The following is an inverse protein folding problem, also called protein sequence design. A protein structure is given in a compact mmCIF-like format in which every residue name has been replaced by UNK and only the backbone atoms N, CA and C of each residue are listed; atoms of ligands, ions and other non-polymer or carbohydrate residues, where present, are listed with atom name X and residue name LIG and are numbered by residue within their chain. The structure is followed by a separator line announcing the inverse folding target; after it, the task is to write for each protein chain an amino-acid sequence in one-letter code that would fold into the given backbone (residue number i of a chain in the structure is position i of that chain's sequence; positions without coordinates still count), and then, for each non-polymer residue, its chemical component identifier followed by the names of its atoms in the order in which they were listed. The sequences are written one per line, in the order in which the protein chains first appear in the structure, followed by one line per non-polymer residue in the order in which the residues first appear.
data_IF_661170277150
#
_entry.id   IF_661170277150
#
_cell.length_a   1.000
_cell.length_b   1.000
_cell.length_c   1.000
_cell.angle_alpha   90.00
_cell.angle_beta   90.00
_cell.angle_gamma   90.00
#
_symmetry.space_group_name_H-M   'P 1'
#
loop_
_entity.id
_entity.type
_entity.pdbx_description
1 polymer ?
#
# COMPACT_ATOMS: atom_id res chain seq x y z
N UNK A 1 6.75 51.53 40.41
CA UNK A 1 8.07 50.94 40.36
C UNK A 1 7.34 49.46 39.91
N UNK A 2 7.40 49.20 38.74
CA UNK A 2 6.65 47.81 38.63
C UNK A 2 8.03 47.39 37.50
N UNK A 3 8.01 45.50 37.99
CA UNK A 3 9.37 44.82 37.50
C UNK A 3 8.85 44.14 36.48
N UNK A 4 9.46 44.35 35.68
CA UNK A 4 8.76 43.50 34.24
C UNK A 4 9.76 42.08 33.98
N UNK A 5 8.97 40.77 34.64
CA UNK A 5 9.73 39.77 34.21
C UNK A 5 9.95 39.43 32.89
N UNK A 6 10.68 39.65 32.20
CA UNK A 6 10.93 38.97 30.66
C UNK A 6 11.68 37.54 30.83
N UNK A 7 10.40 36.82 30.92
CA UNK A 7 10.84 35.05 30.27
C UNK A 7 11.10 35.26 28.95
N UNK A 8 12.30 35.36 28.75
CA UNK A 8 13.10 34.20 27.32
C UNK A 8 12.63 33.42 27.22
N UNK A 9 11.49 33.02 25.98
CA UNK A 9 11.83 31.30 25.58
C UNK A 9 12.88 31.04 25.01
N UNK A 10 13.53 30.44 25.75
CA UNK A 10 14.76 29.74 24.74
C UNK A 10 13.60 28.88 23.27
N UNK A 11 14.43 29.27 21.89
CA UNK A 11 13.86 29.04 20.91
C UNK A 11 14.27 27.42 20.44
N UNK A 12 13.78 26.86 20.67
CA UNK A 12 14.18 25.37 19.97
C UNK A 12 14.48 25.50 18.50
N UNK A 13 16.04 25.46 18.42
CA UNK A 13 16.07 25.24 17.19
C UNK A 13 15.51 23.80 16.20
N UNK A 14 14.45 23.49 15.68
CA UNK A 14 14.09 22.14 14.73
C UNK A 14 15.18 22.16 13.95
N UNK A 15 16.00 21.31 14.34
CA UNK A 15 16.57 20.70 12.89
C UNK A 15 15.98 20.29 11.73
N UNK A 16 16.43 21.45 10.99
CA UNK A 16 15.77 21.19 9.77
C UNK A 16 16.65 21.02 8.53
N UNK A 17 17.22 19.37 8.94
CA UNK A 17 17.75 18.78 7.70
C UNK A 17 16.71 18.10 7.03
N UNK A 18 15.91 19.07 6.28
CA UNK A 18 15.36 18.73 5.40
C UNK A 18 15.54 17.26 4.91
N UNK A 19 15.10 16.50 4.56
CA UNK A 19 15.12 15.33 3.83
C UNK A 19 14.83 15.28 2.34
N UNK A 20 16.08 15.55 2.13
CA UNK A 20 15.71 16.07 0.28
C UNK A 20 15.75 14.61 -0.02
N UNK A 21 14.17 14.28 -0.34
CA UNK A 21 13.43 13.08 -0.61
C UNK A 21 14.08 12.92 -2.46
N UNK A 22 14.88 12.01 -2.75
CA UNK A 22 15.71 11.26 -3.77
C UNK A 22 14.20 10.95 -5.06
N UNK A 23 13.91 11.36 -6.25
CA UNK A 23 12.98 10.83 -6.67
C UNK A 23 13.72 10.33 -7.54
N UNK A 24 13.00 9.04 -8.44
CA UNK A 24 13.50 8.56 -9.81
C UNK A 24 12.26 8.50 -10.41
N UNK A 25 11.96 8.75 -11.59
CA UNK A 25 10.83 7.65 -12.62
C UNK A 25 11.30 6.74 -13.98
N UNK A 26 10.74 5.54 -13.36
CA UNK A 26 11.12 4.01 -14.22
C UNK A 26 9.18 4.12 -15.14
N UNK A 27 9.96 3.97 -16.18
CA UNK A 27 8.77 3.50 -17.05
C UNK A 27 8.67 2.41 -17.57
N UNK A 28 7.78 1.87 -17.75
CA UNK A 28 6.71 0.72 -18.67
C UNK A 28 5.72 0.71 -19.76
N UNK A 29 5.97 0.31 -20.60
CA UNK A 29 5.05 0.85 -21.82
C UNK A 29 3.61 -0.85 -22.29
N UNK A 30 2.67 -0.19 -21.28
CA UNK A 30 1.76 -1.40 -21.77
C UNK A 30 0.57 -1.30 -23.15
N UNK A 31 0.82 -1.98 -23.81
CA UNK A 31 0.21 -1.53 -24.83
C UNK A 31 0.25 -0.84 -25.78
N UNK A 32 1.49 0.25 -25.66
CA UNK A 32 1.70 1.42 -26.19
C UNK A 32 1.72 2.70 -25.23
N UNK A 33 0.43 2.43 -24.36
CA UNK A 33 -0.03 3.26 -23.01
C UNK A 33 1.23 3.30 -21.96
N UNK A 34 1.79 4.61 -21.84
CA UNK A 34 3.43 4.77 -20.75
C UNK A 34 2.47 5.07 -19.57
N UNK A 35 3.06 3.50 -18.73
CA UNK A 35 2.75 4.12 -16.87
C UNK A 35 3.89 4.24 -16.65
N UNK A 36 4.16 5.14 -15.82
CA UNK A 36 4.89 4.96 -14.88
C UNK A 36 5.23 4.97 -13.58
N UNK A 37 6.55 5.09 -12.60
CA UNK A 37 6.65 4.85 -11.05
C UNK A 37 7.21 5.77 -10.59
N UNK A 38 6.93 6.68 -9.63
CA UNK A 38 7.62 7.35 -8.87
C UNK A 38 8.43 6.53 -7.96
N UNK A 39 9.85 6.70 -7.44
CA UNK A 39 10.42 6.07 -6.98
C UNK A 39 10.60 7.06 -6.17
N UNK A 40 10.51 6.79 -4.53
CA UNK A 40 11.12 7.89 -3.64
C UNK A 40 12.15 7.07 -2.54
N UNK A 41 13.60 7.77 -2.19
CA UNK A 41 14.50 7.04 -1.66
C UNK A 41 14.89 5.91 -2.47
N UNK A 42 15.14 6.01 -3.68
CA UNK A 42 15.99 4.49 -4.29
C UNK A 42 16.49 3.91 -3.84
N UNK A 43 17.47 4.41 -3.50
CA UNK A 43 18.81 3.71 -2.52
C UNK A 43 18.68 3.58 -0.99
N UNK A 44 17.50 3.64 -0.49
CA UNK A 44 17.21 2.81 1.18
C UNK A 44 17.60 1.96 0.69
N UNK A 45 18.22 1.13 2.20
CA UNK A 45 19.14 0.05 2.35
C UNK A 45 18.07 -0.38 3.62
N UNK A 46 17.08 -0.13 4.30
CA UNK A 46 16.34 -0.78 5.41
C UNK A 46 15.54 -1.84 5.05
N UNK A 47 15.69 -2.42 3.89
CA UNK A 47 14.54 -3.51 3.45
C UNK A 47 13.00 -3.14 3.10
N UNK A 48 12.74 -1.94 3.80
CA UNK A 48 11.55 -1.48 3.55
C UNK A 48 11.01 -1.15 2.74
N UNK A 49 9.87 -1.55 2.01
CA UNK A 49 9.37 -1.00 0.86
C UNK A 49 7.68 -0.40 0.77
N UNK A 50 7.27 0.36 0.43
CA UNK A 50 6.48 1.33 0.53
C UNK A 50 5.61 1.21 -0.56
N UNK A 51 4.77 0.53 -1.33
CA UNK A 51 3.79 0.51 -2.57
C UNK A 51 2.63 1.25 -2.66
N UNK A 52 2.45 2.35 -3.64
CA UNK A 52 0.69 2.47 -3.67
C UNK A 52 0.70 2.15 -5.13
N UNK A 53 -0.56 1.56 -5.99
CA UNK A 53 -0.64 0.74 -6.19
C UNK A 53 -2.01 1.58 -7.36
N UNK A 54 -2.69 2.06 -6.72
CA UNK A 54 -3.79 3.03 -7.09
C UNK A 54 -3.54 4.53 -7.33
N UNK A 55 -3.76 5.27 -8.59
CA UNK A 55 -2.97 6.22 -9.16
C UNK A 55 -4.13 7.45 -8.26
N UNK A 56 -5.47 6.94 -7.74
CA UNK A 56 -6.14 7.88 -6.85
C UNK A 56 -6.36 8.29 -5.44
N UNK A 57 -5.44 7.18 -5.15
CA UNK A 57 -5.25 6.86 -3.59
C UNK A 57 -4.19 8.02 -3.01
N UNK A 58 -4.45 9.08 -3.55
CA UNK A 58 -3.49 10.38 -2.88
C UNK A 58 -3.44 10.33 -1.43
N UNK A 59 -4.31 10.51 -0.72
CA UNK A 59 -4.40 10.13 0.79
C UNK A 59 -3.21 9.32 1.12
N UNK A 60 -2.92 8.34 0.94
CA UNK A 60 -1.97 7.33 1.07
C UNK A 60 -0.36 8.10 0.90
N UNK A 61 -0.59 8.19 -0.89
CA UNK A 61 0.83 9.25 -1.10
C UNK A 61 1.40 10.27 -0.21
N UNK A 62 0.37 10.97 0.24
CA UNK A 62 0.77 12.16 0.74
C UNK A 62 1.55 11.80 1.96
N UNK A 63 0.39 10.85 2.97
CA UNK A 63 0.84 10.24 4.25
C UNK A 63 2.33 9.54 4.19
N UNK A 64 2.41 8.67 3.34
CA UNK A 64 3.62 8.30 3.16
C UNK A 64 5.22 9.30 2.88
N UNK A 65 4.39 9.96 1.89
CA UNK A 65 5.48 11.38 1.35
C UNK A 65 6.08 11.49 2.94
N UNK A 66 5.15 12.22 3.78
CA UNK A 66 4.94 12.82 4.88
C UNK A 66 5.90 11.91 6.17
N UNK A 67 5.85 10.65 6.49
CA UNK A 67 6.66 9.18 7.03
C UNK A 67 7.83 9.60 6.14
N UNK A 68 8.60 9.26 5.46
CA UNK A 68 9.62 9.59 4.46
C UNK A 68 10.49 10.72 5.02
N UNK A 69 9.76 11.86 5.26
CA UNK A 69 10.68 13.18 5.96
C UNK A 69 11.55 12.79 7.10
N UNK A 70 11.20 11.53 7.56
CA UNK A 70 11.87 11.43 8.97
C UNK A 70 11.87 9.75 9.40
N UNK A 71 11.69 9.06 8.26
CA UNK A 71 11.58 7.85 8.59
C UNK A 71 12.47 7.05 6.97
N UNK A 72 12.97 5.86 7.39
CA UNK A 72 13.84 5.16 6.20
C UNK A 72 13.04 4.33 5.21
N UNK A 73 13.04 3.97 4.14
CA UNK A 73 12.23 3.23 2.96
C UNK A 73 11.85 3.59 2.20
N UNK A 74 11.82 2.55 0.99
CA UNK A 74 11.66 2.93 -0.35
C UNK A 74 10.83 3.21 -0.80
N UNK A 75 9.64 4.20 -1.46
CA UNK A 75 8.31 4.23 -1.44
C UNK A 75 8.40 4.33 -3.23
N UNK A 76 7.06 3.21 -3.95
CA UNK A 76 7.07 3.29 -5.52
C UNK A 76 5.55 3.75 -5.62
N UNK A 77 5.47 4.91 -5.86
CA UNK A 77 3.95 4.90 -6.34
C UNK A 77 3.80 4.65 -7.78
N UNK A 78 2.60 3.76 -8.49
CA UNK A 78 2.15 4.09 -10.38
C UNK A 78 1.63 4.59 -10.15
N UNK A 79 1.74 5.65 -11.40
CA UNK A 79 0.88 6.57 -12.49
C UNK A 79 0.25 6.09 -13.53
N UNK A 80 -0.99 6.03 -13.78
CA UNK A 80 -1.67 6.42 -14.85
C UNK A 80 -2.06 7.66 -15.43
N UNK A 81 -2.39 7.70 -16.96
CA UNK A 81 -2.99 8.30 -17.07
C UNK A 81 -4.16 8.76 -16.89
N UNK A 82 -4.85 10.23 -16.53
CA UNK A 82 -5.98 10.39 -15.59
C UNK A 82 -6.41 10.23 -14.54
N UNK A 83 -5.12 9.84 -13.15
CA UNK A 83 -5.16 9.33 -11.95
C UNK A 83 -6.66 8.15 -11.79
N UNK A 84 -6.55 7.14 -11.97
CA UNK A 84 -6.95 6.11 -11.95
C UNK A 84 -6.95 4.82 -10.83
N UNK A 85 -7.68 4.55 -10.59
CA UNK A 85 -8.13 3.30 -9.65
C UNK A 85 -7.36 2.13 -10.73
N UNK A 86 -8.44 1.65 -11.79
CA UNK A 86 -7.66 1.02 -12.94
C UNK A 86 -6.79 1.03 -13.40
N UNK A 87 -6.43 0.28 -13.87
CA UNK A 87 -4.80 0.42 -15.12
C UNK A 87 -5.87 -0.19 -16.48
N UNK A 88 -5.20 0.01 -17.49
CA UNK A 88 -5.71 0.25 -18.84
C UNK A 88 -4.84 0.44 -19.98
N UNK A 89 -5.06 -0.01 -21.09
CA UNK A 89 -4.30 0.20 -22.13
C UNK A 89 -4.91 -0.77 -23.76
N UNK A 90 -4.74 0.01 -25.06
CA UNK A 90 -5.40 0.06 -25.81
C UNK A 90 -4.58 -1.37 -26.56
N UNK A 91 -5.41 -2.27 -27.31
CA UNK A 91 -4.38 -3.21 -28.45
C UNK A 91 -5.34 -3.35 -29.29
N UNK A 92 -4.79 -3.14 -30.83
CA UNK A 92 -5.70 -3.73 -31.57
C UNK A 92 -6.83 -2.74 -31.89
N UNK A 93 -7.34 -1.39 -31.48
CA UNK A 93 -8.06 -0.95 -31.37
C UNK A 93 -9.26 -1.49 -29.88
N UNK A 94 -9.25 -2.69 -29.11
CA UNK A 94 -9.54 -2.90 -27.88
C UNK A 94 -9.28 -2.51 -27.13
N UNK A 95 -9.96 -1.52 -25.77
CA UNK A 95 -9.41 -1.05 -24.84
C UNK A 95 -9.61 -2.49 -23.75
N UNK A 96 -8.64 -2.26 -23.09
CA UNK A 96 -8.41 -3.19 -21.70
C UNK A 96 -8.13 -2.71 -20.21
N UNK A 97 -9.09 -3.42 -18.98
CA UNK A 97 -8.64 -2.53 -17.98
C UNK A 97 -8.33 -3.90 -16.78
N UNK A 98 -8.21 -3.26 -16.23
CA UNK A 98 -7.26 -4.77 -14.89
C UNK A 98 -7.35 -3.83 -13.49
N UNK A 99 -7.86 -4.36 -12.42
CA UNK A 99 -7.27 -3.76 -11.16
C UNK A 99 -5.78 -4.24 -11.14
N UNK A 100 -4.90 -3.01 -10.85
CA UNK A 100 -3.37 -3.33 -10.63
C UNK A 100 -3.02 -4.26 -9.21
N UNK A 101 -4.12 -4.65 -8.42
CA UNK A 101 -4.11 -5.28 -7.51
C UNK A 101 -4.62 -6.29 -7.49
N UNK A 102 -4.61 -7.21 -8.41
CA UNK A 102 -5.60 -7.94 -9.00
C UNK A 102 -4.00 -8.83 -10.06
N UNK A 103 -3.15 -8.60 -10.57
CA UNK A 103 -2.50 -9.28 -11.32
C UNK A 103 -1.36 -10.10 -11.03
N UNK A 104 -1.16 -10.26 -9.57
CA UNK A 104 0.20 -11.26 -9.26
C UNK A 104 0.23 -12.74 -9.55
N UNK A 105 -1.34 -13.49 -9.87
CA UNK A 105 -1.61 -14.45 -10.29
C UNK A 105 -2.02 -14.46 -11.74
N UNK A 106 -2.07 -16.08 -12.28
CA UNK A 106 -2.34 -16.24 -13.62
C UNK A 106 -3.89 -15.88 -13.40
N UNK A 107 -4.39 -16.56 -12.72
CA UNK A 107 -5.89 -16.31 -12.28
C UNK A 107 -6.17 -15.39 -11.91
N UNK A 108 -5.84 -14.29 -10.96
CA UNK A 108 -5.96 -13.17 -10.72
C UNK A 108 -6.16 -11.98 -12.13
N UNK A 109 -5.36 -12.07 -13.15
CA UNK A 109 -5.20 -11.56 -14.20
C UNK A 109 -6.54 -11.93 -15.63
N UNK A 110 -6.51 -12.97 -15.25
CA UNK A 110 -8.04 -13.64 -15.91
C UNK A 110 -9.29 -12.90 -15.75
N UNK A 111 -9.31 -13.22 -13.97
CA UNK A 111 -10.46 -12.66 -13.49
C UNK A 111 -10.57 -11.14 -13.78
N UNK A 112 -10.19 -9.83 -13.51
CA UNK A 112 -9.80 -8.75 -13.83
C UNK A 112 -10.00 -8.10 -15.21
N UNK A 113 -8.91 -9.00 -15.66
CA UNK A 113 -9.83 -8.33 -17.59
C UNK A 113 -10.91 -8.61 -17.28
N UNK A 114 -11.22 -9.82 -17.40
CA UNK A 114 -12.90 -10.13 -17.62
C UNK A 114 -13.93 -9.34 -16.68
N UNK A 115 -13.46 -9.01 -15.63
CA UNK A 115 -14.45 -7.82 -14.87
C UNK A 115 -14.67 -6.63 -15.09
N UNK A 116 -13.29 -5.77 -15.85
CA UNK A 116 -13.52 -4.66 -16.23
C UNK A 116 -13.65 -4.78 -17.97
N UNK A 117 -13.55 -5.81 -18.86
CA UNK A 117 -13.92 -5.16 -19.59
C UNK A 117 -13.96 -6.37 -20.94
N UNK A 118 -12.97 -6.47 -21.54
CA UNK A 118 -12.96 -6.98 -22.23
C UNK A 118 -11.67 -8.29 -22.13
N UNK A 119 -11.76 -9.73 -22.15
CA UNK A 119 -10.47 -10.52 -22.48
C UNK A 119 -9.92 -10.97 -23.63
N UNK A 120 -8.42 -11.05 -24.07
CA UNK A 120 -7.71 -11.95 -24.72
C UNK A 120 -6.28 -12.22 -24.28
N UNK A 121 -5.97 -13.38 -24.99
CA UNK A 121 -4.68 -13.89 -24.67
C UNK A 121 -3.68 -12.71 -24.52
N UNK A 122 -3.57 -12.22 -25.88
CA UNK A 122 -2.76 -11.14 -25.97
C UNK A 122 -2.43 -9.87 -24.67
N UNK A 123 -4.00 -9.87 -24.08
CA UNK A 123 -4.19 -8.78 -22.95
C UNK A 123 -3.43 -9.58 -21.69
N UNK A 124 -3.77 -10.58 -21.51
CA UNK A 124 -2.88 -11.62 -20.60
C UNK A 124 -2.28 -11.55 -20.49
N UNK A 125 -1.07 -11.75 -21.89
CA UNK A 125 0.41 -12.01 -21.64
C UNK A 125 0.83 -10.50 -21.65
N UNK A 126 0.01 -9.33 -21.86
CA UNK A 126 1.05 -7.63 -22.03
C UNK A 126 0.82 -7.44 -20.22
N UNK A 127 -0.48 -7.58 -19.77
CA UNK A 127 -0.80 -7.62 -18.27
C UNK A 127 0.45 -8.46 -17.42
N UNK A 128 0.81 -9.71 -17.55
CA UNK A 128 1.59 -10.77 -16.82
C UNK A 128 2.82 -9.71 -17.32
N UNK A 129 3.10 -9.45 -18.15
CA UNK A 129 4.44 -8.90 -18.54
C UNK A 129 5.18 -7.63 -18.07
N UNK A 130 3.70 -7.13 -17.49
CA UNK A 130 3.62 -5.69 -16.43
C UNK A 130 3.85 -6.01 -14.95
N UNK A 131 3.25 -7.24 -14.49
CA UNK A 131 3.15 -7.68 -13.14
C UNK A 131 4.43 -8.54 -12.96
N UNK A 132 5.30 -8.79 -14.46
CA UNK A 132 6.52 -9.53 -13.88
C UNK A 132 7.23 -8.04 -13.31
N UNK A 133 7.26 -7.01 -14.22
CA UNK A 133 8.52 -5.95 -14.30
C UNK A 133 8.32 -5.45 -12.63
N UNK A 134 6.99 -5.46 -12.37
CA UNK A 134 6.60 -4.57 -10.75
C UNK A 134 7.72 -5.85 -9.64
N UNK A 135 7.18 -7.25 -9.83
CA UNK A 135 7.75 -7.86 -9.00
C UNK A 135 9.37 -8.19 -9.05
N UNK A 136 9.88 -7.97 -9.97
CA UNK A 136 11.70 -8.14 -9.98
C UNK A 136 12.32 -7.28 -10.35
N UNK A 137 11.65 -5.81 -10.79
CA UNK A 137 12.03 -4.52 -10.67
C UNK A 137 12.19 -3.12 -9.63
N UNK A 138 10.82 -3.75 -9.16
CA UNK A 138 10.20 -2.54 -8.52
C UNK A 138 10.32 -3.33 -6.80
N UNK A 139 10.07 -4.45 -6.59
CA UNK A 139 9.52 -5.19 -5.51
C UNK A 139 10.65 -5.79 -5.06
N UNK A 140 11.33 -6.46 -5.46
CA UNK A 140 12.34 -7.37 -5.88
C UNK A 140 13.58 -6.93 -4.34
N UNK A 141 14.27 -7.37 -3.71
CA UNK A 141 15.23 -7.31 -2.47
C UNK A 141 14.42 -6.43 -1.20
N UNK A 142 13.33 -6.05 -1.00
CA UNK A 142 12.34 -5.95 -0.15
C UNK A 142 11.91 -6.89 0.68
N UNK A 143 12.55 -6.79 1.90
CA UNK A 143 12.37 -7.62 3.02
C UNK A 143 10.78 -7.70 3.55
N UNK A 144 10.55 -6.62 3.72
CA UNK A 144 9.27 -6.43 3.83
C UNK A 144 8.15 -5.08 2.58
N UNK A 145 7.01 -5.78 2.55
CA UNK A 145 6.15 -4.84 1.37
C UNK A 145 5.19 -4.29 2.27
N UNK A 146 4.80 -3.04 2.28
CA UNK A 146 4.00 -2.12 2.85
C UNK A 146 3.01 -1.96 1.83
N UNK A 147 1.50 -2.55 1.56
CA UNK A 147 1.11 -1.52 0.43
C UNK A 147 0.07 -0.40 1.24
N UNK A 148 0.09 1.07 0.67
CA UNK A 148 -0.36 1.83 1.28
C UNK A 148 -1.91 2.03 0.74
N UNK A 149 -2.84 1.76 0.86
CA UNK A 149 -4.41 2.10 0.23
C UNK A 149 -5.09 3.11 0.76
N UNK A 150 -6.42 3.89 0.24
CA UNK A 150 -7.34 4.57 0.54
C UNK A 150 -8.50 3.50 0.10
N UNK A 151 -9.79 3.53 0.88
CA UNK A 151 -10.76 3.29 1.00
C UNK A 151 -11.47 4.42 0.77
N UNK A 152 -13.30 3.44 0.33
CA UNK A 152 -14.28 4.46 0.63
C UNK A 152 -15.59 3.81 1.28
N UNK A 153 -16.39 4.12 1.63
CA UNK A 153 -17.37 3.81 2.90
C UNK A 153 -18.10 2.58 2.29
N UNK A 154 -17.52 2.02 1.47
CA UNK A 154 -18.13 0.58 0.94
C UNK A 154 -17.11 -0.15 0.98
N UNK A 155 -16.21 0.04 1.78
CA UNK A 155 -14.89 -1.21 1.99
C UNK A 155 -14.28 -0.92 3.51
N UNK A 156 -14.48 -1.81 4.20
CA UNK A 156 -14.19 -1.98 5.77
C UNK A 156 -14.29 -2.78 6.86
N UNK A 157 -13.42 -3.33 8.01
CA UNK A 157 -12.93 -4.42 8.71
C UNK A 157 -14.51 -5.25 9.11
N UNK A 158 -15.34 -4.50 9.17
CA UNK A 158 -16.35 -5.24 9.21
C UNK A 158 -16.67 -5.97 8.15
N UNK A 159 -16.69 -6.38 6.62
CA UNK A 159 -16.53 -7.27 5.69
C UNK A 159 -15.78 -8.33 6.07
N UNK A 160 -15.17 -8.55 7.32
CA UNK A 160 -13.83 -9.77 7.37
C UNK A 160 -14.78 -10.22 8.53
N UNK A 161 -15.51 -9.68 8.94
CA UNK A 161 -16.09 -10.58 9.98
C UNK A 161 -16.98 -11.69 10.32
N UNK A 162 -17.40 -12.32 10.97
CA UNK A 162 -18.30 -13.47 10.39
C UNK A 162 -19.57 -13.63 9.18
N UNK A 163 -20.08 -14.27 8.62
CA UNK A 163 -21.12 -13.85 7.59
C UNK A 163 -21.07 -12.83 6.48
N UNK A 164 -19.89 -12.36 6.48
CA UNK A 164 -19.67 -11.14 5.85
C UNK A 164 -18.94 -11.65 4.37
N UNK A 165 -18.64 -10.90 3.63
CA UNK A 165 -18.23 -10.75 1.88
C UNK A 165 -17.08 -11.78 1.77
N UNK A 166 -16.04 -11.19 3.02
CA UNK A 166 -14.75 -11.93 2.94
C UNK A 166 -14.14 -12.51 4.23
N UNK A 167 -15.30 -12.74 4.55
CA UNK A 167 -14.93 -13.92 6.22
C UNK A 167 -13.84 -14.84 5.93
N UNK A 168 -14.12 -15.56 5.08
CA UNK A 168 -12.99 -16.37 4.63
C UNK A 168 -11.82 -16.08 3.99
N UNK A 169 -11.38 -14.85 3.67
CA UNK A 169 -10.36 -14.06 3.49
C UNK A 169 -9.22 -13.77 4.67
N UNK A 170 -9.36 -13.85 6.07
CA UNK A 170 -9.36 -13.75 7.26
C UNK A 170 -9.60 -14.63 8.17
N UNK A 171 -7.92 -14.92 9.01
CA UNK A 171 -7.75 -16.03 9.72
C UNK A 171 -8.23 -15.47 11.30
N UNK A 172 -7.93 -14.10 11.53
CA UNK A 172 -8.20 -13.91 12.68
C UNK A 172 -8.22 -12.19 12.38
N UNK A 173 -9.81 -11.25 12.72
CA UNK A 173 -9.90 -9.93 13.02
C UNK A 173 -9.99 -9.22 14.71
N UNK A 174 -9.17 -8.51 14.93
CA UNK A 174 -9.91 -7.70 15.96
C UNK A 174 -9.89 -6.15 15.55
N UNK A 175 -11.22 -5.95 16.00
CA UNK A 175 -12.34 -4.73 15.76
C UNK A 175 -12.19 -4.12 16.75
N UNK A 176 -11.79 -2.95 16.61
CA UNK A 176 -11.98 -1.79 18.04
C UNK A 176 -12.68 -0.91 17.44
N UNK A 177 -14.18 -1.09 18.39
CA UNK A 177 -15.05 -0.12 17.39
C UNK A 177 -14.77 1.14 18.37
N UNK A 178 -13.61 1.63 18.95
CA UNK A 178 -13.59 3.14 19.28
C UNK A 178 -12.70 3.67 17.89
N UNK A 179 -12.17 3.06 17.06
CA UNK A 179 -12.15 3.25 16.09
C UNK A 179 -12.38 3.35 14.48
N UNK A 180 -11.95 4.35 13.65
CA UNK A 180 -13.17 4.39 12.07
C UNK A 180 -12.57 2.51 12.01
N UNK A 181 -13.89 2.12 11.44
CA UNK A 181 -14.01 0.83 10.65
C UNK A 181 -13.21 0.76 9.46
N UNK A 182 -12.89 1.74 8.89
CA UNK A 182 -12.45 1.74 6.82
C UNK A 182 -10.58 1.73 7.42
N UNK A 183 -9.88 2.33 8.65
CA UNK A 183 -8.73 2.34 9.18
C UNK A 183 -8.56 1.12 9.48
N UNK A 184 -7.66 0.43 8.57
CA UNK A 184 -7.34 -1.15 9.67
C UNK A 184 -5.56 -1.57 9.01
N UNK A 185 -4.96 -2.35 9.55
CA UNK A 185 -3.86 -3.63 9.09
C UNK A 185 -4.38 -4.60 8.21
N UNK A 186 -4.15 -4.91 7.46
CA UNK A 186 -4.49 -6.22 6.86
C UNK A 186 -2.89 -6.94 6.85
N UNK A 187 -2.59 -7.93 7.73
CA UNK A 187 -1.01 -8.48 7.55
C UNK A 187 -1.30 -10.25 7.38
N UNK A 188 -0.29 -10.77 6.58
CA UNK A 188 0.29 -12.10 6.39
C UNK A 188 0.49 -12.63 7.57
N UNK A 189 1.26 -12.25 8.58
CA UNK A 189 2.57 -12.59 9.82
C UNK A 189 1.90 -12.40 11.42
N UNK A 190 1.38 -13.33 11.73
CA UNK A 190 0.82 -13.18 12.91
C UNK A 190 1.31 -12.52 13.87
N UNK A 191 2.61 -12.32 14.02
CA UNK A 191 3.42 -11.18 14.99
C UNK A 191 3.18 -9.89 15.00
N UNK A 192 2.67 -9.31 13.28
CA UNK A 192 2.33 -8.06 13.34
C UNK A 192 0.84 -8.20 13.78
N UNK A 193 0.35 -9.34 13.46
CA UNK A 193 -1.21 -9.04 13.87
C UNK A 193 -1.46 -8.48 15.56
N UNK A 194 -0.88 -9.23 16.40
CA UNK A 194 -0.72 -9.68 17.48
C UNK A 194 -0.32 -8.09 18.29
N UNK A 195 0.46 -7.74 17.46
CA UNK A 195 1.82 -5.95 18.02
C UNK A 195 0.62 -5.23 17.60
N UNK A 196 0.23 -5.14 16.07
CA UNK A 196 -0.75 -4.17 16.19
C UNK A 196 -2.21 -4.27 16.62
N UNK A 197 -2.81 -5.38 16.97
CA UNK A 197 -3.88 -5.59 17.86
C UNK A 197 -3.84 -4.94 19.24
N UNK A 198 -2.27 -5.14 20.13
CA UNK A 198 -1.62 -4.41 21.03
C UNK A 198 -1.75 -3.22 21.60
N UNK A 199 -1.76 -2.61 20.32
CA UNK A 199 -1.40 -1.10 20.28
C UNK A 199 -3.21 -0.86 19.91
N UNK A 200 -3.96 -1.22 20.40
CA UNK A 200 -5.25 -0.91 19.62
C UNK A 200 -5.69 -0.40 18.59
N UNK A 201 -5.43 -1.15 17.29
CA UNK A 201 -5.81 -0.79 15.73
C UNK A 201 -6.94 -1.86 15.57
N UNK A 202 -7.24 -1.54 14.70
CA UNK A 202 -8.24 -2.48 13.62
C UNK A 202 -7.35 -3.66 12.88
N UNK A 203 -7.42 -5.00 13.09
CA UNK A 203 -5.91 -5.68 12.16
C UNK A 203 -6.96 -6.74 11.70
N UNK A 204 -6.08 -7.33 10.88
CA UNK A 204 -6.80 -8.61 10.28
C UNK A 204 -5.50 -9.23 9.78
N UNK A 205 -5.20 -10.48 10.48
CA UNK A 205 -4.52 -11.86 9.75
C UNK A 205 -5.09 -12.25 8.57
N UNK A 206 -4.60 -12.45 7.88
CA UNK A 206 -4.72 -13.10 6.43
C UNK A 206 -5.25 -14.38 6.56
N UNK A 207 -5.96 -15.12 5.90
CA UNK A 207 -6.43 -16.51 6.38
C UNK A 207 -4.99 -17.45 5.38
N UNK A 208 -4.36 -18.91 6.08
CA UNK A 208 -3.22 -19.26 6.00
C UNK A 208 -3.72 -19.97 3.91
N UNK A 209 -4.78 -19.95 3.55
CA UNK A 209 -5.05 -20.56 2.76
C UNK A 209 -6.08 -19.54 1.47
N UNK A 210 -5.42 -18.55 1.63
CA UNK A 210 -6.02 -17.64 0.79
C UNK A 210 -6.81 -17.87 -0.71
N UNK A 211 -8.43 -17.27 -1.12
CA UNK A 211 -8.21 -17.78 -2.35
C UNK A 211 -7.59 -16.93 -3.44
N UNK A 212 -7.39 -17.46 -4.35
CA UNK A 212 -6.53 -16.67 -5.50
C UNK A 212 -7.17 -15.35 -5.83
N UNK A 213 -7.27 -14.33 -5.77
CA UNK A 213 -8.07 -13.09 -6.16
C UNK A 213 -6.85 -12.06 -6.81
N UNK A 214 -5.67 -12.91 -7.12
CA UNK A 214 -4.36 -12.56 -7.58
C UNK A 214 -4.39 -11.08 -7.40
N UNK A 215 -4.63 -10.62 -5.74
CA UNK A 215 -3.37 -9.61 -4.75
C UNK A 215 -2.50 -9.42 -4.70
N UNK A 216 -1.59 -8.56 -4.03
CA UNK A 216 -0.77 -8.41 -3.83
C UNK A 216 -0.40 -9.20 -2.62
N UNK A 217 -1.16 -9.05 -2.13
CA UNK A 217 -1.06 -9.89 0.01
C UNK A 217 -1.15 -11.59 0.04
N UNK A 218 -1.91 -12.10 -1.83
CA UNK A 218 -1.60 -13.49 -1.85
C UNK A 218 -0.85 -14.32 -2.35
N UNK A 219 -0.04 -13.15 -3.11
CA UNK A 219 1.46 -13.47 -4.28
C UNK A 219 2.33 -13.19 -3.14
N UNK A 220 2.59 -12.18 -1.79
CA UNK A 220 3.21 -12.33 -0.67
C UNK A 220 3.30 -13.65 0.20
N UNK A 221 1.80 -13.87 0.57
CA UNK A 221 1.26 -15.06 1.81
C UNK A 221 2.44 -16.40 0.83
N UNK A 222 1.84 -16.71 -0.48
CA UNK A 222 2.32 -17.58 -1.09
C UNK A 222 3.98 -17.69 -1.24
N UNK A 223 4.75 -16.65 -1.05
CA UNK A 223 5.98 -16.84 -0.86
C UNK A 223 6.99 -16.76 0.23
N UNK A 224 5.67 -16.47 0.99
CA UNK A 224 6.12 -15.66 2.70
C UNK A 224 7.44 -15.04 2.75
N UNK A 225 6.78 -13.86 1.96
CA UNK A 225 7.17 -12.85 1.99
C UNK A 225 6.40 -11.52 3.14
N UNK A 226 7.31 -10.64 4.10
CA UNK A 226 6.34 -10.02 4.69
C UNK A 226 5.47 -9.45 4.27
N UNK A 227 4.20 -8.69 4.42
CA UNK A 227 3.23 -8.18 3.91
C UNK A 227 2.82 -7.32 4.95
N UNK A 228 2.22 -5.81 4.57
CA UNK A 228 1.52 -5.62 5.28
C UNK A 228 0.65 -4.17 4.29
N UNK A 229 -0.89 -4.50 4.34
CA UNK A 229 -1.40 -3.40 3.66
C UNK A 229 -2.90 -2.36 5.00
N UNK A 230 -2.05 -1.26 4.81
CA UNK A 230 -2.73 -0.01 5.59
C UNK A 230 -3.72 0.76 4.68
N UNK A 231 -5.26 0.27 5.46
CA UNK A 231 -6.02 0.65 4.86
C UNK A 231 -6.74 1.99 5.36
N UNK A 232 -6.60 3.03 5.30
CA UNK A 232 -7.67 4.23 5.90
C UNK A 232 -8.62 5.11 4.62
N UNK A 233 -9.96 5.32 5.64
CA UNK A 233 -10.53 6.13 4.87
C UNK A 233 -9.80 7.28 3.65
N UNK A 234 -10.04 7.67 2.51
CA UNK A 234 -9.86 9.07 1.68
C UNK A 234 -10.37 9.86 2.37
N UNK A 235 -8.95 11.07 2.59
CA UNK A 235 -9.01 11.72 3.31
C UNK A 235 -8.64 11.92 4.91
N UNK A 236 -8.28 10.33 5.72
CA UNK A 236 -7.80 10.14 6.63
C UNK A 236 -6.57 10.09 6.98
N UNK A 237 -6.10 11.49 6.08
CA UNK A 237 -4.14 11.44 6.17
C UNK A 237 -3.50 11.56 7.58
N UNK A 238 -4.23 12.08 9.04
CA UNK A 238 -3.89 11.71 10.10
C UNK A 238 -3.74 10.64 10.28
N UNK A 239 -4.83 9.94 10.52
CA UNK A 239 -5.12 8.16 11.00
C UNK A 239 -4.12 7.85 10.00
N UNK A 240 -3.93 7.47 9.03
CA UNK A 240 -3.01 6.93 7.76
C UNK A 240 -1.18 6.78 7.91
N UNK A 241 -1.23 8.03 8.57
CA UNK A 241 0.47 8.75 9.19
C UNK A 241 0.32 8.10 10.57
N UNK A 242 -0.34 8.27 11.20
CA UNK A 242 0.24 7.35 12.32
C UNK A 242 -0.45 5.75 12.54
N UNK A 243 -0.82 5.27 11.84
CA UNK A 243 -1.07 3.45 11.20
C UNK A 243 0.89 3.49 10.72
N UNK A 244 1.66 4.07 9.45
CA UNK A 244 1.88 4.42 9.12
C UNK A 244 3.32 4.34 10.44
N UNK A 245 3.41 5.56 11.14
CA UNK A 245 4.30 5.71 12.23
C UNK A 245 4.57 4.66 13.39
N UNK A 246 3.41 4.00 13.83
CA UNK A 246 3.39 2.87 14.54
C UNK A 246 3.58 1.78 13.61
N UNK A 247 3.88 1.55 12.24
CA UNK A 247 4.75 0.50 11.60
C UNK A 247 6.31 0.76 12.17
N UNK A 248 6.24 1.82 10.99
CA UNK A 248 8.06 2.21 11.55
C UNK A 248 9.13 2.13 13.01
N UNK A 249 7.76 2.17 14.31
CA UNK A 249 8.39 2.37 15.47
C UNK A 249 8.79 0.30 15.58
N UNK A 250 7.41 -0.09 15.07
CA UNK A 250 7.52 -1.44 15.19
C UNK A 250 8.96 -2.23 14.32
N UNK A 251 9.40 -1.87 13.13
CA UNK A 251 10.36 -2.21 12.44
C UNK A 251 11.79 -2.13 12.96
N UNK A 252 11.80 -0.67 14.00
CA UNK A 252 12.76 -0.53 14.79
C UNK A 252 12.95 -1.09 15.97
N UNK A 253 11.90 -1.43 16.88
CA UNK A 253 12.18 -2.04 18.05
C UNK A 253 12.55 -4.20 17.84
N UNK A 254 12.74 -3.96 16.46
CA UNK A 254 13.42 -5.50 16.16
C UNK A 254 14.48 -5.41 15.64
N UNK A 255 15.17 -4.54 14.95
CA UNK A 255 16.67 -4.27 14.35
C UNK A 255 17.25 -3.66 15.87
#
# INVERSE_FOLDING_TARGET
MVLSNNLLAKGVTADSSAYNLQIIEKVFYLGGEKIRFLIRNPNDQSGVLYFNMHDNENTSVAATDSLLTRANGKFVELKYKGSRRVGGFTMDKKQFQFDPNRIYTDLGIYKTLQMHGTYSVEAKKQVKLFSEFIVDSLLSGAEIIVAVHNNSKGYSIEKYLPDSAFHDSAEKVHYNRNKSPHDFFYVNDPEHFEYFKEMGYNTILQSKKPDDDGSLSVYCANRKIPYINIEALEGHFIQQLDMLMLLQKFLKDRN
#
